data_IF_199453543888
#
_entry.id   IF_199453543888
#
_cell.length_a   1.000
_cell.length_b   1.000
_cell.length_c   1.000
_cell.angle_alpha   90.00
_cell.angle_beta   90.00
_cell.angle_gamma   90.00
#
_symmetry.space_group_name_H-M   'P 1'
#
loop_
_entity.id
_entity.type
_entity.pdbx_description
1 polymer ?
#
# COMPACT_ATOMS: atom_id res chain seq x y z
N UNK A 1 4.89 -3.17 32.46
CA UNK A 1 5.08 -3.94 31.59
C UNK A 1 4.34 -5.73 31.46
N UNK A 2 4.20 -5.77 30.55
CA UNK A 2 3.99 -7.10 30.13
C UNK A 2 4.13 -7.76 29.40
N UNK A 3 4.88 -9.00 29.44
CA UNK A 3 5.93 -10.06 28.84
C UNK A 3 4.84 -11.18 28.40
N UNK A 4 4.76 -11.60 27.24
CA UNK A 4 4.62 -12.39 26.79
C UNK A 4 5.92 -13.64 26.20
N UNK A 5 5.62 -14.83 26.19
CA UNK A 5 6.84 -15.37 26.04
C UNK A 5 5.96 -16.90 24.80
N UNK A 6 5.91 -16.32 23.81
CA UNK A 6 5.44 -17.24 22.30
C UNK A 6 6.78 -17.91 21.57
N UNK A 7 5.47 -18.72 21.81
CA UNK A 7 6.27 -20.39 20.61
C UNK A 7 5.90 -20.01 19.56
N UNK A 8 6.90 -20.82 18.61
CA UNK A 8 6.76 -20.53 17.09
C UNK A 8 5.98 -22.12 16.88
N UNK A 9 4.71 -22.33 16.15
CA UNK A 9 4.53 -23.83 16.00
C UNK A 9 5.10 -23.95 14.22
N UNK A 10 4.48 -25.40 14.60
CA UNK A 10 5.19 -26.29 13.69
C UNK A 10 5.43 -25.78 11.99
N UNK A 11 4.67 -24.79 11.90
CA UNK A 11 4.45 -23.94 10.44
C UNK A 11 5.31 -22.52 10.44
N UNK A 12 6.21 -22.33 11.49
CA UNK A 12 7.26 -21.22 11.44
C UNK A 12 6.30 -20.22 12.03
N UNK A 13 5.15 -20.14 12.77
CA UNK A 13 4.29 -18.94 12.88
C UNK A 13 4.59 -18.44 14.11
N UNK A 14 4.28 -17.04 14.46
CA UNK A 14 4.50 -16.44 15.92
C UNK A 14 2.87 -15.96 16.13
N UNK A 15 2.43 -16.36 16.99
CA UNK A 15 0.50 -16.19 17.28
C UNK A 15 0.47 -15.38 18.55
N UNK A 16 -0.16 -13.94 18.01
CA UNK A 16 -0.03 -13.14 19.07
C UNK A 16 -1.01 -13.31 19.69
N UNK A 17 -1.15 -13.07 21.27
CA UNK A 17 -2.36 -13.15 21.96
C UNK A 17 -3.16 -12.20 21.67
N UNK A 18 -4.86 -12.31 21.67
CA UNK A 18 -5.65 -11.54 21.24
C UNK A 18 -5.83 -10.48 22.33
N UNK A 19 -5.33 -10.62 23.46
CA UNK A 19 -5.08 -9.35 24.17
C UNK A 19 -4.45 -8.10 23.93
N UNK A 20 -3.50 -8.10 22.28
CA UNK A 20 -2.54 -7.46 21.81
C UNK A 20 -3.17 -6.61 20.77
N UNK A 21 -3.94 -7.80 20.34
CA UNK A 21 -4.77 -7.08 19.28
C UNK A 21 -5.13 -6.18 18.91
N UNK A 22 -6.22 -5.37 20.05
CA UNK A 22 -6.78 -4.04 20.07
C UNK A 22 -5.50 -2.91 19.77
N UNK A 23 -4.21 -3.44 20.09
CA UNK A 23 -3.01 -2.16 19.85
C UNK A 23 -2.78 -2.25 18.36
N UNK A 24 -3.05 -3.01 17.48
CA UNK A 24 -2.44 -3.48 16.08
C UNK A 24 -3.40 -3.53 15.56
N UNK A 25 -3.30 -2.80 14.14
CA UNK A 25 -4.68 -2.53 13.06
C UNK A 25 -4.42 -3.90 12.43
N UNK A 26 -5.72 -4.32 11.87
CA UNK A 26 -5.70 -5.77 10.87
C UNK A 26 -5.10 -5.26 9.60
N UNK A 27 -5.01 -6.46 9.19
CA UNK A 27 -3.49 -6.20 7.98
C UNK A 27 -2.30 -5.42 7.75
N UNK A 28 -2.05 -5.24 9.34
CA UNK A 28 -0.82 -4.00 9.11
C UNK A 28 0.50 -4.89 8.65
N UNK A 29 1.45 -4.95 8.07
CA UNK A 29 2.08 -5.71 7.51
C UNK A 29 3.82 -5.24 8.25
N UNK A 30 4.31 -6.11 8.74
CA UNK A 30 5.74 -5.95 9.29
C UNK A 30 6.96 -6.32 8.48
N UNK A 31 8.10 -5.60 8.56
CA UNK A 31 9.44 -5.86 8.32
C UNK A 31 10.15 -7.00 9.42
N UNK A 32 10.45 -7.97 9.28
CA UNK A 32 11.38 -8.59 10.41
C UNK A 32 12.48 -8.13 9.80
N UNK A 33 13.25 -7.68 11.01
CA UNK A 33 14.93 -8.07 11.09
C UNK A 33 15.45 -8.52 11.59
N UNK A 34 16.36 -9.16 11.56
CA UNK A 34 17.33 -10.30 12.47
C UNK A 34 18.89 -9.62 12.60
N UNK A 35 18.70 -9.26 14.18
CA UNK A 35 19.90 -8.66 14.86
C UNK A 35 20.58 -9.51 15.80
N UNK A 36 21.79 -10.31 15.16
CA UNK A 36 22.20 -11.32 15.87
C UNK A 36 20.78 -12.37 16.26
N UNK A 37 20.83 -12.51 17.50
CA UNK A 37 20.12 -14.04 18.24
C UNK A 37 18.16 -13.13 17.71
N UNK A 38 18.40 -11.35 18.42
CA UNK A 38 17.46 -10.84 18.30
C UNK A 38 16.76 -10.73 17.20
N UNK A 39 15.08 -11.23 16.91
CA UNK A 39 13.97 -11.04 15.63
C UNK A 39 13.32 -9.70 16.14
N UNK A 40 13.32 -8.18 15.37
CA UNK A 40 12.78 -7.27 16.25
C UNK A 40 11.52 -7.29 14.31
N UNK A 41 10.41 -7.31 15.01
CA UNK A 41 8.92 -6.62 13.87
C UNK A 41 9.02 -5.52 13.93
N UNK A 42 9.33 -4.51 12.50
CA UNK A 42 8.89 -3.20 12.56
C UNK A 42 7.90 -2.48 11.47
N UNK A 43 7.00 -2.12 12.02
CA UNK A 43 5.71 -1.85 10.97
C UNK A 43 6.30 -1.61 10.07
N UNK A 44 5.90 -2.14 8.88
CA UNK A 44 6.26 -1.84 7.09
C UNK A 44 5.17 -0.75 6.82
N UNK A 45 5.97 0.30 6.51
CA UNK A 45 5.28 1.53 5.87
C UNK A 45 5.03 1.53 4.42
N UNK A 46 4.64 1.28 3.53
CA UNK A 46 4.87 1.01 2.25
C UNK A 46 5.07 2.30 1.53
N UNK A 47 5.96 3.10 1.04
CA UNK A 47 5.67 4.05 0.81
C UNK A 47 5.57 4.25 -0.30
N UNK A 48 4.33 4.85 -0.75
CA UNK A 48 3.46 5.23 -1.81
C UNK A 48 4.69 5.65 -3.32
N UNK A 49 4.51 4.60 -4.37
CA UNK A 49 5.24 4.49 -5.41
C UNK A 49 5.95 6.24 -5.88
N UNK A 50 5.06 7.17 -5.94
CA UNK A 50 4.71 8.31 -5.86
C UNK A 50 6.47 9.32 -4.86
N UNK A 51 6.05 8.61 -3.76
CA UNK A 51 7.13 9.22 -2.88
C UNK A 51 8.69 8.50 -2.95
N UNK A 52 9.02 7.88 -3.47
CA UNK A 52 10.26 7.35 -4.03
C UNK A 52 11.12 7.34 -5.57
N UNK A 53 9.76 7.45 -6.65
CA UNK A 53 9.89 7.47 -7.73
C UNK A 53 11.04 8.54 -8.22
N UNK A 54 11.85 8.19 -9.28
CA UNK A 54 12.31 9.44 -9.83
C UNK A 54 11.35 10.12 -10.71
N UNK A 55 12.07 11.21 -11.24
CA UNK A 55 11.05 12.07 -12.40
C UNK A 55 10.55 10.98 -13.39
N UNK A 56 12.29 10.42 -13.84
CA UNK A 56 12.40 9.03 -15.34
C UNK A 56 10.84 8.34 -14.74
N UNK A 57 11.15 7.15 -13.21
CA UNK A 57 10.39 6.32 -13.40
C UNK A 57 8.71 6.58 -13.42
N UNK A 58 8.58 8.00 -12.92
CA UNK A 58 7.32 8.45 -12.75
C UNK A 58 6.82 8.79 -14.55
N UNK A 59 7.75 9.15 -15.39
CA UNK A 59 7.01 8.97 -16.76
C UNK A 59 7.04 7.40 -16.79
N UNK A 60 7.58 6.86 -17.25
CA UNK A 60 7.48 5.33 -17.78
C UNK A 60 6.04 5.14 -17.40
N UNK A 61 6.07 5.27 -15.60
CA UNK A 61 4.76 4.82 -15.20
C UNK A 61 3.45 5.19 -15.22
N UNK A 62 3.33 6.50 -15.99
CA UNK A 62 2.30 7.11 -16.63
C UNK A 62 2.33 6.09 -17.82
N UNK A 63 3.22 6.05 -19.02
CA UNK A 63 3.01 5.64 -20.03
C UNK A 63 2.38 4.34 -19.90
N UNK A 64 3.43 3.66 -19.06
CA UNK A 64 2.72 2.09 -18.94
C UNK A 64 0.98 2.21 -18.79
N UNK A 65 0.49 2.88 -17.97
CA UNK A 65 -0.57 3.08 -17.29
C UNK A 65 -1.91 3.25 -18.49
N UNK A 66 -1.35 4.49 -19.62
CA UNK A 66 -1.71 5.34 -20.71
C UNK A 66 -1.91 3.99 -21.43
N UNK A 67 -0.75 3.35 -21.78
CA UNK A 67 -1.32 2.01 -22.85
C UNK A 67 -1.65 0.84 -22.28
N UNK A 68 -1.63 0.39 -21.04
CA UNK A 68 -2.44 -0.41 -20.81
C UNK A 68 -3.96 -0.31 -20.67
N UNK A 69 -4.25 0.86 -20.42
CA UNK A 69 -5.93 0.98 -19.75
C UNK A 69 -6.85 1.18 -20.97
N UNK A 70 -7.12 -0.25 -21.53
CA UNK A 70 -7.78 -0.14 -22.17
C UNK A 70 -9.48 0.99 -22.15
N UNK A 71 -9.22 1.85 -22.99
CA UNK A 71 -10.31 3.04 -22.92
C UNK A 71 -11.69 2.09 -23.55
N UNK A 72 -12.55 2.39 -22.86
CA UNK A 72 -13.65 2.22 -22.94
C UNK A 72 -14.32 2.94 -24.47
N UNK A 73 -14.77 2.54 -25.83
CA UNK A 73 -15.73 3.57 -26.63
C UNK A 73 -16.58 4.39 -26.02
N UNK A 74 -16.07 5.46 -25.62
CA UNK A 74 -17.07 7.00 -24.96
C UNK A 74 -17.12 7.55 -26.23
N UNK A 75 -18.46 7.78 -26.25
CA UNK A 75 -18.72 9.21 -27.40
C UNK A 75 -17.82 10.07 -27.11
N UNK A 76 -17.45 11.07 -28.08
CA UNK A 76 -16.54 12.04 -27.69
C UNK A 76 -17.51 13.22 -26.91
N UNK A 77 -17.28 13.71 -26.09
CA UNK A 77 -17.65 14.83 -24.83
C UNK A 77 -18.11 15.98 -25.81
N UNK A 78 -19.87 16.37 -26.04
CA UNK A 78 -20.00 17.73 -26.57
C UNK A 78 -19.33 18.79 -26.28
N UNK A 79 -19.56 20.16 -27.07
CA UNK A 79 -18.90 21.43 -27.14
C UNK A 79 -19.52 21.57 -25.85
N UNK A 80 -20.76 21.63 -25.39
CA UNK A 80 -21.55 21.81 -24.07
C UNK A 80 -21.09 21.26 -22.64
N UNK A 81 -20.64 19.60 -22.99
CA UNK A 81 -19.88 19.53 -21.60
C UNK A 81 -18.58 19.69 -21.62
N UNK A 82 -17.91 20.47 -22.91
CA UNK A 82 -16.68 20.94 -22.46
C UNK A 82 -16.79 22.59 -22.26
N UNK A 83 -17.78 23.04 -21.92
CA UNK A 83 -18.13 24.67 -21.98
C UNK A 83 -17.64 24.83 -20.82
N UNK A 84 -16.48 26.37 -20.21
CA UNK A 84 -16.87 26.31 -19.14
C UNK A 84 -17.87 26.42 -17.89
N UNK A 85 -19.07 27.69 -18.64
CA UNK A 85 -19.59 27.49 -17.95
C UNK A 85 -20.64 26.43 -17.39
N UNK A 86 -20.58 25.73 -18.16
CA UNK A 86 -21.48 23.84 -17.58
C UNK A 86 -20.50 23.03 -16.55
N UNK A 87 -19.02 23.13 -16.33
CA UNK A 87 -18.31 22.46 -15.76
C UNK A 87 -18.45 22.63 -13.98
N UNK A 88 -18.86 23.70 -13.58
CA UNK A 88 -18.65 24.35 -12.40
C UNK A 88 -20.44 24.04 -12.02
N UNK A 89 -21.61 23.69 -12.75
CA UNK A 89 -23.18 23.80 -12.73
C UNK A 89 -23.35 22.99 -12.30
#
# INVERSE_FOLDING_TARGET
>A
MMIYILEINQQGNLQIPSEVLPQLKPHTQYQLEIQGETLILRPHKEQAFWATATPSQRVARFKDWATQTERPEAPALTDDALSRETIYD
#
